data_IF_783068805124
#
_entry.id   IF_783068805124
#
_cell.length_a   1.000
_cell.length_b   1.000
_cell.length_c   1.000
_cell.angle_alpha   90.00
_cell.angle_beta   90.00
_cell.angle_gamma   90.00
#
_symmetry.space_group_name_H-M   'P 1'
#
loop_
_entity.id
_entity.type
_entity.pdbx_description
1 polymer ?
#
# COMPACT_ATOMS: atom_id res chain seq x y z
N UNK A 1 -3.70 -14.53 25.76
CA UNK A 1 -3.39 -13.21 24.81
C UNK A 1 -4.47 -12.07 25.06
N UNK A 2 -3.94 -11.15 25.47
CA UNK A 2 -5.05 -10.18 25.09
C UNK A 2 -4.86 -9.21 23.72
N UNK A 3 -5.27 -9.95 22.93
CA UNK A 3 -5.78 -9.79 21.23
C UNK A 3 -5.28 -8.08 21.57
N UNK A 4 -4.29 -7.88 21.46
CA UNK A 4 -5.01 -5.90 21.22
C UNK A 4 -5.24 -6.13 19.89
N UNK A 5 -6.83 -5.60 19.41
CA UNK A 5 -7.46 -5.25 18.51
C UNK A 5 -6.75 -4.35 17.22
N UNK A 6 -6.63 -4.40 16.08
CA UNK A 6 -6.61 -3.11 15.50
C UNK A 6 -8.13 -2.22 15.18
N UNK A 7 -8.03 -1.12 15.33
CA UNK A 7 -9.05 -0.28 14.66
C UNK A 7 -8.92 0.42 13.67
N UNK A 8 -9.62 -0.42 13.12
CA UNK A 8 -9.07 0.70 11.43
C UNK A 8 -11.14 1.87 11.54
N UNK A 9 -10.37 2.74 11.75
CA UNK A 9 -11.54 4.25 11.14
C UNK A 9 -12.01 3.86 9.84
N UNK A 10 -13.47 4.06 9.25
CA UNK A 10 -14.30 4.70 8.21
C UNK A 10 -14.01 5.88 8.18
N UNK A 11 -13.48 6.26 6.96
CA UNK A 11 -14.15 7.74 6.60
C UNK A 11 -14.72 7.63 4.87
N UNK A 12 -15.75 9.10 5.19
CA UNK A 12 -16.50 9.10 3.78
C UNK A 12 -15.66 9.48 2.80
N UNK A 13 -15.52 9.60 1.45
CA UNK A 13 -14.67 10.18 0.43
C UNK A 13 -16.04 10.86 -0.22
N UNK A 14 -15.70 11.60 -0.83
CA UNK A 14 -16.69 12.41 -2.18
C UNK A 14 -16.01 12.90 -3.20
N UNK A 15 -16.02 13.37 -3.80
CA UNK A 15 -15.49 14.03 -5.37
C UNK A 15 -17.27 14.34 -6.32
N UNK A 16 -17.51 15.81 -6.16
CA UNK A 16 -19.00 15.83 -6.76
C UNK A 16 -18.51 17.23 -7.97
N UNK A 17 -19.08 17.14 -9.36
CA UNK A 17 -19.00 18.38 -10.07
C UNK A 17 -20.73 18.03 -10.90
N UNK A 18 -20.81 19.59 -11.03
CA UNK A 18 -22.27 20.14 -11.50
C UNK A 18 -22.02 20.19 -13.21
N UNK A 19 -22.93 19.87 -13.42
CA UNK A 19 -23.16 20.37 -15.34
C UNK A 19 -24.76 20.81 -15.49
N UNK A 20 -24.64 21.71 -16.32
CA UNK A 20 -25.83 22.57 -16.49
C UNK A 20 -26.56 22.03 -17.46
N UNK A 21 -27.98 21.46 -17.47
CA UNK A 21 -28.32 20.87 -18.39
C UNK A 21 -28.79 21.27 -19.57
N UNK A 22 -28.33 23.33 -19.76
CA UNK A 22 -28.44 23.87 -20.83
C UNK A 22 -26.92 23.44 -21.89
N UNK A 23 -26.63 23.37 -21.24
CA UNK A 23 -25.25 22.42 -21.65
C UNK A 23 -25.41 21.62 -22.94
N UNK A 24 -26.61 20.39 -22.73
CA UNK A 24 -26.70 19.09 -22.98
C UNK A 24 -27.91 19.22 -23.94
N UNK A 25 -28.10 20.08 -24.05
CA UNK A 25 -29.17 20.54 -25.26
C UNK A 25 -28.48 21.63 -26.31
N UNK A 26 -27.07 21.98 -26.12
CA UNK A 26 -26.26 22.54 -27.36
C UNK A 26 -25.47 21.53 -28.16
N UNK A 27 -25.12 21.83 -28.84
CA UNK A 27 -24.48 20.87 -30.12
C UNK A 27 -22.79 20.30 -29.57
N UNK A 28 -22.71 19.26 -29.71
CA UNK A 28 -21.54 18.61 -28.89
C UNK A 28 -20.95 18.90 -27.15
N UNK A 29 -22.46 19.23 -26.35
CA UNK A 29 -22.55 19.49 -25.06
C UNK A 29 -22.30 17.87 -24.49
N UNK A 30 -22.56 16.94 -25.25
CA UNK A 30 -22.28 15.72 -23.93
C UNK A 30 -20.66 15.59 -24.76
N UNK A 31 -20.37 15.89 -25.81
CA UNK A 31 -18.97 15.34 -25.97
C UNK A 31 -17.99 16.08 -25.15
N UNK A 32 -18.23 17.50 -24.87
CA UNK A 32 -17.53 18.04 -24.34
C UNK A 32 -17.30 17.53 -22.83
N UNK A 33 -18.44 16.92 -22.43
CA UNK A 33 -18.69 16.70 -20.47
C UNK A 33 -18.47 15.17 -20.90
N UNK A 34 -18.11 14.49 -21.53
CA UNK A 34 -17.75 12.71 -21.57
C UNK A 34 -16.06 13.16 -20.65
N UNK A 35 -15.23 13.67 -21.17
CA UNK A 35 -14.27 13.86 -20.42
C UNK A 35 -14.12 13.73 -18.65
N UNK A 36 -15.07 14.28 -18.47
CA UNK A 36 -15.22 14.92 -17.00
C UNK A 36 -15.69 13.40 -16.03
N UNK A 37 -16.37 13.32 -16.96
CA UNK A 37 -17.23 11.92 -16.12
C UNK A 37 -16.39 10.69 -16.32
N UNK A 38 -15.84 10.97 -17.19
CA UNK A 38 -14.24 9.33 -17.19
C UNK A 38 -13.80 9.65 -16.79
N UNK A 39 -13.30 11.07 -16.11
CA UNK A 39 -12.06 11.61 -14.95
C UNK A 39 -12.50 10.93 -13.35
N UNK A 40 -13.73 10.94 -13.46
CA UNK A 40 -14.66 10.79 -12.25
C UNK A 40 -14.58 9.07 -12.27
N UNK A 41 -14.74 8.03 -12.90
CA UNK A 41 -15.28 7.06 -13.24
C UNK A 41 -13.55 6.52 -12.74
N UNK A 42 -12.74 7.26 -13.47
CA UNK A 42 -11.47 6.83 -13.43
C UNK A 42 -10.44 7.19 -11.98
N UNK A 43 -10.96 8.51 -11.05
CA UNK A 43 -10.24 8.45 -9.83
C UNK A 43 -11.29 7.65 -9.13
N UNK A 44 -12.46 7.59 -8.81
CA UNK A 44 -13.30 5.92 -7.97
C UNK A 44 -12.69 5.08 -8.17
N UNK A 45 -11.86 4.28 -9.68
CA UNK A 45 -10.96 3.43 -9.43
C UNK A 45 -9.95 3.73 -9.09
N UNK A 46 -9.31 4.35 -8.59
CA UNK A 46 -7.89 4.92 -8.23
C UNK A 46 -7.96 4.44 -6.64
N UNK A 47 -8.81 5.19 -6.04
CA UNK A 47 -9.34 5.54 -4.29
C UNK A 47 -8.66 4.43 -4.16
N UNK A 48 -8.67 2.99 -4.60
CA UNK A 48 -8.31 1.93 -3.49
C UNK A 48 -7.19 2.43 -3.62
N UNK A 49 -6.28 2.12 -4.40
CA UNK A 49 -4.79 2.16 -4.41
C UNK A 49 -4.42 3.59 -3.53
N UNK A 50 -4.99 4.31 -3.95
CA UNK A 50 -4.44 5.80 -3.30
C UNK A 50 -4.08 5.69 -1.63
N UNK A 51 -5.61 4.96 -1.02
CA UNK A 51 -5.65 4.54 -0.03
C UNK A 51 -4.95 3.70 0.76
N UNK A 52 -4.70 2.61 -0.40
CA UNK A 52 -3.78 1.32 0.61
C UNK A 52 -2.27 2.16 0.23
N UNK A 53 -1.62 2.83 -0.41
CA UNK A 53 -0.46 3.63 -0.17
C UNK A 53 -0.26 4.03 0.58
N UNK A 54 -0.83 5.52 0.80
CA UNK A 54 -0.98 6.60 1.28
C UNK A 54 -1.34 5.73 3.36
N UNK A 55 -1.64 4.76 3.02
CA UNK A 55 -1.65 4.00 4.44
C UNK A 55 -0.78 3.52 4.92
N UNK A 56 0.31 2.45 3.87
CA UNK A 56 1.35 1.66 3.70
C UNK A 56 2.58 3.08 3.91
N UNK A 57 2.82 4.15 3.37
CA UNK A 57 3.58 5.10 3.66
C UNK A 57 3.66 5.94 4.81
N UNK A 58 2.01 5.85 5.77
CA UNK A 58 1.78 6.56 6.89
C UNK A 58 2.86 5.37 7.99
N UNK A 59 2.72 4.19 7.55
CA UNK A 59 3.57 3.37 8.77
C UNK A 59 4.85 3.34 8.86
N UNK A 60 5.81 4.46 8.44
CA UNK A 60 7.02 5.02 9.09
C UNK A 60 6.24 5.81 10.18
N UNK A 61 5.55 6.43 10.40
CA UNK A 61 5.02 7.08 11.98
C UNK A 61 3.99 6.52 12.74
N UNK A 62 2.57 5.76 11.79
CA UNK A 62 1.28 5.56 12.87
C UNK A 62 2.16 4.68 13.21
N UNK A 63 1.79 4.32 14.73
CA UNK A 63 2.31 2.83 15.69
C UNK A 63 1.18 1.69 15.40
N UNK A 64 1.64 0.33 15.12
CA UNK A 64 0.88 -1.01 15.05
C UNK A 64 0.75 -1.16 16.11
N UNK A 65 0.75 -2.24 16.36
CA UNK A 65 -0.31 -3.03 17.40
C UNK A 65 0.63 -3.36 18.56
N UNK A 66 1.77 -2.87 18.87
CA UNK A 66 3.20 -3.26 19.68
C UNK A 66 3.34 -2.03 20.43
N UNK A 67 2.46 -0.63 19.55
CA UNK A 67 3.12 0.74 19.99
C UNK A 67 3.52 1.43 19.82
N UNK A 68 4.83 0.78 18.87
CA UNK A 68 5.54 1.39 17.64
C UNK A 68 5.37 1.95 16.59
N UNK A 69 6.14 2.60 15.80
CA UNK A 69 5.61 3.09 14.18
C UNK A 69 5.64 1.65 13.41
N UNK A 70 4.91 1.40 12.37
CA UNK A 70 4.37 -0.40 11.99
C UNK A 70 5.91 -0.68 11.23
N UNK A 71 6.80 0.51 10.62
CA UNK A 71 7.99 0.50 9.88
C UNK A 71 8.61 0.88 11.08
N UNK A 72 9.66 0.01 12.05
CA UNK A 72 10.41 0.34 13.43
C UNK A 72 12.09 -0.62 13.21
N UNK A 73 12.83 0.08 13.76
CA UNK A 73 14.08 -0.49 14.27
C UNK A 73 14.05 -1.47 15.50
N UNK A 74 13.25 -1.15 16.10
CA UNK A 74 12.96 -1.87 17.70
C UNK A 74 11.73 -1.90 17.72
N UNK A 75 10.66 -3.21 17.31
CA UNK A 75 9.62 -3.80 17.46
C UNK A 75 9.92 -4.54 18.65
N UNK A 76 9.38 -4.37 20.13
CA UNK A 76 9.27 -5.03 21.32
C UNK A 76 9.05 -6.61 20.71
N UNK A 77 9.64 -7.24 21.31
CA UNK A 77 9.56 -9.09 21.09
C UNK A 77 9.56 -9.26 23.07
N UNK A 78 9.16 -10.66 23.20
CA UNK A 78 9.35 -11.11 24.72
C UNK A 78 10.68 -10.88 25.39
N UNK A 79 10.97 -10.97 26.42
CA UNK A 79 11.79 -10.75 26.96
C UNK A 79 12.62 -9.62 26.71
N UNK A 80 12.55 -8.57 26.37
CA UNK A 80 12.99 -7.31 26.71
C UNK A 80 14.15 -7.45 24.94
N UNK A 81 13.76 -7.86 24.20
CA UNK A 81 14.43 -8.24 22.98
C UNK A 81 13.56 -7.59 21.87
N UNK A 82 14.35 -6.90 20.89
CA UNK A 82 13.36 -5.93 19.72
C UNK A 82 13.80 -6.73 18.73
N UNK A 83 13.35 -6.75 17.20
CA UNK A 83 13.14 -6.87 15.97
C UNK A 83 13.38 -6.10 14.98
N UNK A 84 13.79 -5.69 14.18
CA UNK A 84 13.90 -4.34 13.17
C UNK A 84 12.84 -5.34 11.92
N UNK A 85 12.10 -4.35 11.18
CA UNK A 85 11.59 -4.51 9.94
C UNK A 85 11.90 -3.59 9.23
N UNK A 86 12.77 -2.37 9.60
CA UNK A 86 13.06 -1.57 8.68
C UNK A 86 14.75 -0.96 8.96
N UNK A 87 15.15 -0.63 7.46
CA UNK A 87 16.11 -0.72 6.89
C UNK A 87 16.60 0.64 6.98
N UNK A 88 16.01 1.73 7.26
CA UNK A 88 16.48 3.11 7.75
C UNK A 88 16.52 3.86 6.31
N UNK A 89 17.43 4.70 6.29
CA UNK A 89 17.80 5.50 5.34
C UNK A 89 17.05 6.84 4.98
N UNK A 90 16.83 7.59 3.62
CA UNK A 90 16.56 9.13 3.52
C UNK A 90 16.00 9.20 2.05
N UNK A 91 16.13 7.95 0.76
CA UNK A 91 15.60 7.87 -0.42
C UNK A 91 14.18 7.58 -0.10
N UNK A 92 13.93 7.31 -1.24
CA UNK A 92 12.60 7.02 -2.27
C UNK A 92 12.21 5.08 -1.35
N UNK A 93 11.08 5.10 -0.55
CA UNK A 93 10.89 3.72 0.13
C UNK A 93 10.90 2.73 -1.12
N UNK A 94 11.30 1.61 -0.73
CA UNK A 94 10.71 0.05 -1.23
C UNK A 94 10.58 -0.77 -0.22
N UNK A 95 9.44 -2.04 -0.55
CA UNK A 95 8.93 -2.42 0.61
C UNK A 95 8.62 -3.64 0.17
N UNK A 96 9.09 -4.81 1.12
CA UNK A 96 9.18 -6.08 0.69
C UNK A 96 7.81 -7.08 1.77
N UNK A 97 7.49 -7.65 0.91
CA UNK A 97 5.92 -8.23 1.64
C UNK A 97 5.95 -9.77 1.37
N UNK A 98 5.73 -10.56 2.50
CA UNK A 98 5.08 -12.28 2.58
C UNK A 98 3.39 -12.02 2.68
N UNK A 99 3.13 -11.95 1.52
CA UNK A 99 1.40 -11.60 1.19
C UNK A 99 0.90 -13.16 1.98
N UNK A 100 1.51 -14.18 1.64
CA UNK A 100 0.59 -15.33 2.02
C UNK A 100 0.77 -15.57 3.72
N UNK A 101 0.88 -15.00 4.71
CA UNK A 101 0.58 -14.90 5.80
C UNK A 101 -0.48 -14.09 5.69
N UNK A 102 -0.13 -12.21 5.78
CA UNK A 102 -1.50 -11.79 5.99
C UNK A 102 -1.33 -10.57 4.70
N UNK A 103 -1.98 -9.95 4.20
CA UNK A 103 -1.78 -9.00 3.12
C UNK A 103 -1.41 -7.88 4.41
N UNK A 104 -0.60 -6.95 4.07
CA UNK A 104 0.19 -5.93 4.89
C UNK A 104 -0.70 -4.83 4.91
N UNK A 105 -1.62 -4.62 3.95
CA UNK A 105 -2.35 -3.12 4.09
C UNK A 105 -4.00 -4.02 4.41
N UNK A 106 -5.05 -4.08 5.09
CA UNK A 106 -6.42 -4.49 4.88
C UNK A 106 -7.28 -3.47 4.78
N UNK A 107 -8.31 -2.95 3.89
CA UNK A 107 -9.27 -2.50 3.39
C UNK A 107 -10.70 -2.66 4.25
N UNK A 108 -10.94 -1.83 4.96
CA UNK A 108 -12.39 -1.86 5.59
C UNK A 108 -13.32 -1.17 4.95
N UNK A 109 -14.30 -1.17 4.31
CA UNK A 109 -15.33 -1.02 3.03
C UNK A 109 -16.93 -1.19 4.62
N UNK A 110 -17.30 0.20 4.51
CA UNK A 110 -18.53 0.53 4.27
C UNK A 110 -19.56 0.52 3.39
N UNK A 111 -19.03 1.18 2.09
CA UNK A 111 -19.59 1.40 1.10
C UNK A 111 -18.47 1.19 0.48
N UNK A 112 -18.55 0.21 -1.07
CA UNK A 112 -17.47 0.36 -2.06
C UNK A 112 -17.86 1.72 -2.86
N UNK A 113 -16.55 1.99 -3.70
CA UNK A 113 -16.84 3.23 -4.46
C UNK A 113 -17.86 3.63 -5.65
N UNK A 114 -18.80 4.13 -5.74
CA UNK A 114 -20.12 4.14 -6.79
C UNK A 114 -20.08 5.39 -7.01
N UNK A 115 -19.99 5.56 -8.29
CA UNK A 115 -20.47 6.82 -9.23
C UNK A 115 -22.15 6.87 -9.39
N UNK A 116 -22.46 8.13 -9.46
CA UNK A 116 -23.67 8.42 -8.85
C UNK A 116 -24.13 10.02 -9.50
N UNK A 117 -25.40 9.83 -10.24
CA UNK A 117 -25.64 11.50 -11.18
C UNK A 117 -26.88 11.60 -10.11
N UNK A 118 -27.19 12.89 -10.16
CA UNK A 118 -28.44 13.80 -9.64
C UNK A 118 -29.57 12.99 -10.17
N UNK A 119 -30.92 13.02 -9.94
CA UNK A 119 -32.20 13.59 -10.90
C UNK A 119 -31.88 14.95 -11.45
N UNK A 120 -32.66 14.49 -12.68
CA UNK A 120 -33.04 15.90 -13.34
C UNK A 120 -33.68 16.83 -12.92
N UNK A 121 -33.93 17.52 -11.92
CA UNK A 121 -34.67 18.57 -12.21
C UNK A 121 -34.42 19.68 -13.09
N UNK A 122 -35.05 19.67 -13.89
CA UNK A 122 -34.68 20.75 -15.40
C UNK A 122 -35.48 22.27 -14.98
N UNK A 123 -37.08 21.87 -14.06
CA UNK A 123 -37.63 22.90 -13.64
C UNK A 123 -37.20 23.52 -12.40
N UNK A 124 -36.65 23.33 -11.50
CA UNK A 124 -35.84 24.15 -10.44
C UNK A 124 -34.72 24.65 -10.42
N UNK A 125 -33.29 23.87 -10.89
CA UNK A 125 -32.31 24.37 -10.77
C UNK A 125 -31.24 24.03 -12.00
N UNK A 126 -31.58 23.10 -13.45
CA UNK A 126 -31.42 22.99 -14.38
C UNK A 126 -29.65 22.79 -14.48
N UNK A 127 -29.40 21.92 -13.75
CA UNK A 127 -28.44 21.14 -13.14
C UNK A 127 -28.37 19.82 -12.93
N UNK A 128 -27.10 19.03 -13.46
CA UNK A 128 -26.73 17.44 -12.81
C UNK A 128 -25.94 17.32 -12.07
N UNK A 129 -25.86 16.46 -10.93
CA UNK A 129 -24.66 16.37 -10.42
C UNK A 129 -24.45 15.09 -10.53
N UNK A 130 -22.73 15.12 -11.14
CA UNK A 130 -22.47 13.54 -10.83
C UNK A 130 -21.16 13.58 -10.18
N UNK A 131 -21.52 12.42 -9.08
CA UNK A 131 -20.34 12.35 -7.99
C UNK A 131 -20.26 10.81 -8.26
N UNK A 132 -19.12 11.02 -7.02
CA UNK A 132 -18.09 9.76 -7.18
C UNK A 132 -18.56 9.20 -5.21
N UNK A 133 -18.64 8.11 -4.53
CA UNK A 133 -18.48 8.19 -3.21
C UNK A 133 -18.28 7.03 -2.64
N UNK A 134 -17.38 6.97 -1.17
CA UNK A 134 -16.75 5.82 -1.08
C UNK A 134 -17.06 5.79 0.41
N UNK A 135 -16.86 4.77 1.43
CA UNK A 135 -16.82 4.81 2.47
C UNK A 135 -15.51 3.83 2.94
N UNK A 136 -14.88 4.05 3.65
CA UNK A 136 -13.59 3.28 3.63
C UNK A 136 -12.86 3.57 4.91
N UNK A 137 -11.95 2.82 5.39
CA UNK A 137 -10.97 3.03 6.09
C UNK A 137 -9.63 1.58 6.06
N UNK A 138 -8.28 1.73 6.17
CA UNK A 138 -7.61 0.87 5.61
C UNK A 138 -6.10 1.46 7.13
N UNK A 139 -5.77 0.28 6.54
CA UNK A 139 -5.00 -0.15 8.09
C UNK A 139 -4.28 -1.23 7.84
N UNK A 140 -2.67 -0.99 8.63
CA UNK A 140 -1.66 -1.71 8.84
C UNK A 140 -1.85 -2.95 9.56
N UNK A 141 -1.17 -4.62 8.95
CA UNK A 141 -1.78 -5.94 9.84
C UNK A 141 -0.86 -6.19 10.65
N UNK A 142 0.02 -7.28 10.67
CA UNK A 142 0.89 -7.64 11.37
C UNK A 142 2.52 -7.14 10.73
N UNK A 143 3.58 -6.50 11.43
CA UNK A 143 4.74 -5.78 11.15
C UNK A 143 5.35 -6.89 10.17
N UNK A 144 5.24 -8.10 10.98
CA UNK A 144 6.29 -9.31 10.96
C UNK A 144 6.29 -10.00 9.36
N UNK A 145 5.24 -9.41 8.58
CA UNK A 145 5.22 -9.82 7.37
C UNK A 145 5.34 -8.77 6.11
N UNK A 146 6.09 -7.64 6.59
CA UNK A 146 6.32 -6.57 5.97
C UNK A 146 7.79 -5.76 6.48
N UNK A 147 8.38 -5.64 5.33
CA UNK A 147 9.62 -4.68 5.29
C UNK A 147 9.60 -3.48 4.76
N UNK A 148 10.61 -2.56 5.05
CA UNK A 148 10.68 -1.20 4.34
C UNK A 148 12.27 -1.10 4.44
N UNK A 149 12.74 -0.15 3.54
CA UNK A 149 13.68 0.48 3.81
C UNK A 149 13.77 1.90 2.68
N UNK A 150 14.29 2.76 3.26
CA UNK A 150 14.72 3.78 2.15
C UNK A 150 16.13 4.17 2.15
N UNK A 151 16.82 3.06 2.10
CA UNK A 151 18.40 2.82 1.62
C UNK A 151 18.41 2.55 0.51
N UNK A 152 19.80 2.64 -0.25
CA UNK A 152 19.70 2.52 -2.11
C UNK A 152 19.34 1.54 -2.18
N UNK A 153 18.61 0.66 -2.98
CA UNK A 153 17.87 -0.80 -3.23
C UNK A 153 19.18 -1.06 -4.36
N UNK A 154 19.73 -2.17 -3.73
CA UNK A 154 20.81 -2.98 -4.15
C UNK A 154 20.87 -4.58 -4.07
N UNK A 155 21.44 -5.05 -4.23
CA UNK A 155 21.60 -6.73 -3.97
C UNK A 155 22.26 -6.78 -2.45
N UNK A 156 23.22 -6.21 -2.27
CA UNK A 156 23.32 -6.37 -0.75
C UNK A 156 22.33 -6.04 0.29
N UNK A 157 21.29 -4.97 -0.26
CA UNK A 157 20.63 -4.38 0.93
C UNK A 157 19.36 -4.90 0.39
N UNK A 158 18.84 -5.33 -0.50
CA UNK A 158 18.15 -6.69 -0.69
C UNK A 158 18.29 -8.67 0.09
N UNK A 159 19.38 -8.50 -0.18
CA UNK A 159 19.86 -10.04 0.95
C UNK A 159 19.91 -9.67 1.92
N UNK A 160 19.91 -8.28 2.80
CA UNK A 160 19.99 -8.21 4.47
C UNK A 160 18.26 -8.15 4.43
N UNK A 161 17.51 -7.03 3.54
CA UNK A 161 15.78 -7.36 3.81
C UNK A 161 15.26 -8.71 3.76
N UNK A 162 15.71 -9.57 2.88
CA UNK A 162 15.15 -11.04 2.60
C UNK A 162 15.37 -11.92 3.85
N UNK A 163 17.11 -11.34 4.46
CA UNK A 163 17.49 -12.34 5.44
C UNK A 163 16.85 -11.94 6.60
N UNK A 164 16.11 -10.42 7.11
CA UNK A 164 16.01 -9.96 8.20
C UNK A 164 14.24 -10.30 8.48
N UNK A 165 13.51 -10.67 6.66
CA UNK A 165 12.09 -11.31 6.99
C UNK A 165 12.19 -12.13 7.43
N UNK A 166 12.96 -13.35 7.15
CA UNK A 166 13.12 -14.50 7.08
C UNK A 166 13.56 -14.88 8.35
N UNK A 167 14.04 -14.02 9.39
CA UNK A 167 14.55 -14.48 11.17
C UNK A 167 13.75 -14.01 11.24
N UNK A 168 12.56 -13.49 11.43
CA UNK A 168 11.47 -12.65 12.34
C UNK A 168 10.84 -13.36 13.09
N UNK A 169 11.16 -13.50 14.45
CA UNK A 169 10.31 -14.41 15.53
C UNK A 169 8.86 -13.88 15.36
N UNK A 170 8.18 -15.66 16.05
CA UNK A 170 6.57 -15.10 16.59
C UNK A 170 6.85 -14.66 17.80
N UNK A 171 5.98 -13.91 17.85
CA UNK A 171 5.77 -13.20 18.90
C UNK A 171 4.47 -14.43 19.77
N UNK A 172 5.61 -14.75 20.86
CA UNK A 172 5.64 -15.62 22.11
C UNK A 172 4.48 -14.81 23.33
N UNK A 173 3.58 -15.14 23.08
CA UNK A 173 2.86 -14.92 24.79
C UNK A 173 3.40 -15.58 25.42
N UNK A 174 3.28 -14.64 27.15
CA UNK A 174 3.85 -15.11 28.23
C UNK A 174 4.34 -16.75 28.70
N UNK A 175 5.52 -17.40 28.45
CA UNK A 175 6.05 -18.60 28.57
C UNK A 175 6.70 -18.47 27.60
N UNK A 176 8.03 -19.18 28.18
CA UNK A 176 9.41 -19.47 27.80
C UNK A 176 9.25 -20.67 26.34
N UNK A 177 9.63 -20.02 24.95
CA UNK A 177 10.49 -21.14 24.24
C UNK A 177 10.65 -21.60 23.07
N UNK A 178 9.93 -20.44 22.12
CA UNK A 178 9.66 -20.44 20.64
C UNK A 178 10.13 -19.24 20.14
N UNK A 179 11.63 -18.81 20.42
CA UNK A 179 12.54 -18.44 19.07
C UNK A 179 12.44 -18.79 17.67
N UNK A 180 11.39 -19.41 17.50
CA UNK A 180 11.20 -20.28 16.21
C UNK A 180 10.69 -19.34 15.38
N UNK A 181 11.35 -19.35 14.17
CA UNK A 181 10.91 -18.19 12.71
C UNK A 181 9.44 -18.32 12.30
N UNK A 182 8.75 -17.34 12.79
CA UNK A 182 7.16 -17.33 12.04
C UNK A 182 7.19 -17.92 10.61
N UNK A 183 8.06 -18.37 10.10
CA UNK A 183 8.11 -18.70 8.11
C UNK A 183 7.71 -17.64 7.27
N UNK A 184 7.91 -16.52 7.96
CA UNK A 184 8.23 -15.22 6.66
C UNK A 184 8.63 -15.57 5.83
N UNK A 185 7.81 -15.98 4.12
CA UNK A 185 9.24 -15.95 3.32
C UNK A 185 8.60 -14.65 2.06
N UNK A 186 9.60 -13.65 1.93
CA UNK A 186 9.45 -12.52 1.01
C UNK A 186 9.05 -13.42 -0.61
N UNK A 187 7.92 -12.50 -0.86
CA UNK A 187 7.15 -12.51 -2.06
C UNK A 187 6.87 -11.60 -2.74
N UNK A 188 7.08 -10.41 -2.49
CA UNK A 188 6.44 -9.41 -3.35
C UNK A 188 7.68 -7.95 -2.86
N UNK A 189 8.04 -7.74 -3.60
CA UNK A 189 8.98 -6.23 -4.07
C UNK A 189 8.11 -5.41 -4.83
N UNK A 190 7.61 -4.08 -3.64
CA UNK A 190 6.87 -3.29 -4.02
C UNK A 190 7.65 -1.42 -3.68
N UNK A 191 7.96 -0.64 -5.10
CA UNK A 191 8.63 0.23 -5.32
C UNK A 191 8.02 1.50 -6.18
N UNK A 192 8.00 2.59 -5.55
CA UNK A 192 8.16 3.80 -6.71
C UNK A 192 8.90 3.84 -8.11
N UNK A 193 8.70 4.72 -9.09
CA UNK A 193 9.08 4.97 -10.21
C UNK A 193 10.76 5.03 -10.08
N UNK A 194 11.29 6.01 -9.07
CA UNK A 194 12.30 6.15 -8.77
C UNK A 194 13.44 4.72 -8.88
N UNK A 195 12.63 4.32 -7.77
CA UNK A 195 13.55 2.75 -7.39
C UNK A 195 13.19 1.61 -8.64
N UNK A 196 12.03 2.15 -9.51
CA UNK A 196 11.98 0.39 -10.66
C UNK A 196 13.42 0.40 -11.39
N UNK A 197 14.21 1.27 -11.95
CA UNK A 197 15.11 0.69 -12.61
C UNK A 197 16.48 -0.30 -11.58
N UNK A 198 16.48 0.38 -10.53
CA UNK A 198 16.93 -0.49 -9.81
C UNK A 198 16.71 -1.87 -9.45
N UNK A 199 15.14 -1.94 -9.18
CA UNK A 199 14.32 -3.24 -8.70
C UNK A 199 14.41 -4.38 -10.05
N UNK A 200 14.35 -3.65 -10.72
CA UNK A 200 14.74 -4.27 -12.46
C UNK A 200 15.68 -4.96 -12.18
N UNK A 201 17.10 -4.25 -11.97
CA UNK A 201 18.50 -4.95 -11.72
C UNK A 201 18.79 -5.33 -11.23
N UNK A 202 17.98 -5.79 -9.83
CA UNK A 202 17.80 -6.65 -8.72
C UNK A 202 17.24 -8.16 -8.84
N UNK A 203 15.97 -7.93 -9.91
CA UNK A 203 15.43 -9.27 -9.79
C UNK A 203 15.06 -9.60 -11.38
N UNK A 204 15.05 -8.96 -12.31
CA UNK A 204 14.82 -9.49 -13.87
C UNK A 204 16.38 -9.73 -14.66
N UNK A 205 17.18 -9.15 -14.19
CA UNK A 205 18.57 -9.37 -15.11
C UNK A 205 18.90 -10.47 -13.86
N UNK A 206 19.60 -11.64 -15.50
CA UNK A 206 19.70 -13.19 -15.55
C UNK A 206 21.33 -12.82 -14.97
N UNK A 207 22.70 -12.22 -15.40
CA UNK A 207 23.14 -11.64 -15.48
C UNK A 207 24.12 -10.36 -14.52
N UNK A 208 24.44 -10.73 -13.68
CA UNK A 208 25.14 -9.20 -12.85
C UNK A 208 26.49 -8.67 -14.06
N UNK A 209 26.74 -7.54 -13.86
CA UNK A 209 27.91 -6.74 -14.59
C UNK A 209 29.53 -7.70 -14.54
N UNK A 210 29.80 -8.49 -13.74
CA UNK A 210 30.71 -9.21 -13.86
C UNK A 210 30.39 -10.67 -14.61
N UNK A 211 29.36 -10.50 -15.00
CA UNK A 211 28.86 -12.09 -15.56
C UNK A 211 28.76 -13.20 -15.05
N UNK A 212 28.38 -13.32 -13.52
CA UNK A 212 28.29 -14.10 -12.19
C UNK A 212 26.38 -14.54 -12.19
N UNK A 213 26.23 -15.27 -12.47
CA UNK A 213 24.70 -15.46 -12.34
C UNK A 213 23.68 -14.88 -11.38
N UNK A 214 22.60 -13.79 -11.20
CA UNK A 214 21.93 -13.68 -10.34
C UNK A 214 21.57 -14.36 -9.44
N UNK A 215 21.52 -14.70 -8.41
CA UNK A 215 20.68 -15.16 -7.11
C UNK A 215 19.50 -15.04 -6.91
N UNK A 216 19.28 -13.39 -7.14
CA UNK A 216 17.88 -13.04 -6.86
C UNK A 216 16.77 -13.17 -7.91
N UNK A 217 17.61 -13.28 -9.00
CA UNK A 217 17.03 -13.40 -10.98
C UNK A 217 15.54 -14.08 -10.49
N UNK A 218 14.05 -13.58 -10.31
CA UNK A 218 12.86 -14.06 -10.33
C UNK A 218 12.44 -14.32 -8.67
N UNK A 219 13.39 -13.96 -8.08
CA UNK A 219 13.08 -14.32 -6.57
C UNK A 219 12.21 -13.82 -5.69
N UNK A 220 11.46 -12.72 -5.89
CA UNK A 220 10.40 -12.33 -5.56
C UNK A 220 9.16 -11.66 -6.78
N UNK A 221 8.20 -11.42 -6.90
CA UNK A 221 7.30 -10.33 -7.52
C UNK A 221 8.12 -8.92 -7.23
N UNK A 222 7.85 -8.34 -8.49
CA UNK A 222 7.98 -7.11 -8.59
C UNK A 222 6.86 -6.25 -9.00
N UNK A 223 6.00 -5.53 -7.80
CA UNK A 223 5.36 -4.61 -8.42
C UNK A 223 5.59 -2.80 -8.32
N UNK A 224 5.69 -1.88 -9.03
CA UNK A 224 5.41 -0.74 -9.42
C UNK A 224 4.58 -0.10 -9.43
N UNK A 225 4.43 1.02 -8.51
CA UNK A 225 3.48 1.78 -8.18
C UNK A 225 3.62 3.06 -8.35
N UNK A 226 3.08 4.21 -8.86
CA UNK A 226 3.37 5.82 -8.67
C UNK A 226 3.11 6.16 -7.75
N UNK A 227 2.58 5.74 -6.68
CA UNK A 227 1.69 6.03 -5.39
C UNK A 227 3.10 6.10 -4.31
N UNK A 228 3.74 5.65 -4.42
CA UNK A 228 5.24 5.82 -3.22
C UNK A 228 6.28 7.09 -3.73
N UNK A 229 6.59 7.77 -4.48
CA UNK A 229 6.91 8.97 -4.79
C UNK A 229 6.55 10.34 -5.49
#
# INVERSE_FOLDING_TARGET
MKGKGLVIKNEPYEDTFAMQTRILKTEGGATRYAPRVKMLARGANRFVDELVFATLLAGFTVNGVDGVPFFSASHPISDGVTHSNFGGGAGAPWFLFDPSIVKPVIVQWLQRPETKESDKDEFDKGVIYFGAEADAGAGLTLWQAAYASKQTLDQAAFDAAVAQMMKTPRESGEGVGDKKPLGVMPKLLVVGPSNRAAAKAVLEKEQLANGESNTNYKAVELMVTPYLD
#
